data_IF_594759041541
#
_entry.id   IF_594759041541
#
_cell.length_a   1.000
_cell.length_b   1.000
_cell.length_c   1.000
_cell.angle_alpha   90.00
_cell.angle_beta   90.00
_cell.angle_gamma   90.00
#
_symmetry.space_group_name_H-M   'P 1'
#
loop_
_entity.id
_entity.type
_entity.pdbx_description
1 polymer ?
#
# COMPACT_ATOMS: atom_id res chain seq x y z
N UNK A 1 8.65 34.37 -5.23
CA UNK A 1 7.38 33.51 -5.93
C UNK A 1 6.94 32.41 -4.13
N UNK A 2 6.20 33.34 -3.79
CA UNK A 2 5.16 32.14 -2.50
C UNK A 2 4.46 31.67 -3.18
N UNK A 3 4.71 30.36 -2.23
CA UNK A 3 3.31 29.09 -2.46
C UNK A 3 2.65 29.55 -1.17
N UNK A 4 1.85 30.67 -1.96
CA UNK A 4 0.64 30.35 -0.55
C UNK A 4 -0.45 29.98 -1.16
N UNK A 5 -0.72 28.83 -0.24
CA UNK A 5 -1.91 27.54 -0.68
C UNK A 5 -2.13 26.81 0.28
N UNK A 6 -1.87 27.56 1.19
CA UNK A 6 -2.82 26.42 2.48
C UNK A 6 -3.91 26.50 2.31
N UNK A 7 -4.52 25.38 1.94
CA UNK A 7 -5.74 25.09 1.17
C UNK A 7 -6.27 24.13 2.57
N UNK A 8 -7.25 25.28 3.01
CA UNK A 8 -8.47 24.60 4.59
C UNK A 8 -8.44 23.16 4.02
N UNK A 9 -7.97 22.44 3.83
CA UNK A 9 -8.24 20.67 3.95
C UNK A 9 -8.69 20.41 5.36
N UNK A 10 -10.25 20.36 5.25
CA UNK A 10 -10.92 19.67 6.11
C UNK A 10 -11.63 18.22 5.49
N UNK A 11 -10.35 17.05 5.67
CA UNK A 11 -10.77 15.79 5.23
C UNK A 11 -12.36 15.94 6.18
N UNK A 12 -13.36 15.72 5.67
CA UNK A 12 -14.23 15.04 6.56
C UNK A 12 -13.51 13.66 6.73
N UNK A 13 -13.60 13.80 7.64
CA UNK A 13 -13.36 11.89 8.33
C UNK A 13 -13.13 11.05 7.52
N UNK A 14 -12.01 10.77 7.08
CA UNK A 14 -11.03 9.76 6.33
C UNK A 14 -11.00 8.90 7.88
N UNK A 15 -12.15 7.63 8.13
CA UNK A 15 -11.75 7.03 8.75
C UNK A 15 -10.64 6.30 8.66
N UNK A 16 -9.70 5.75 8.97
CA UNK A 16 -8.70 4.29 8.47
C UNK A 16 -9.34 3.36 8.49
N UNK A 17 -9.35 2.58 7.25
CA UNK A 17 -10.04 1.41 7.10
C UNK A 17 -9.26 0.63 7.68
N UNK A 18 -10.44 -0.78 8.71
CA UNK A 18 -9.87 -1.46 9.66
C UNK A 18 -9.64 -2.66 8.95
N UNK A 19 -8.70 -4.00 9.02
CA UNK A 19 -8.76 -4.81 8.28
C UNK A 19 -7.75 -5.86 9.83
N UNK A 20 -8.34 -7.19 9.20
CA UNK A 20 -7.96 -8.35 9.44
C UNK A 20 -6.51 -9.15 8.66
N UNK A 21 -4.94 -8.99 9.09
CA UNK A 21 -4.89 -10.04 7.89
C UNK A 21 -3.61 -11.12 9.08
N UNK A 22 -4.06 -12.34 8.60
CA UNK A 22 -3.67 -13.25 8.60
C UNK A 22 -2.90 -14.22 8.37
N UNK A 23 -1.81 -15.01 8.72
CA UNK A 23 -0.75 -15.78 8.33
C UNK A 23 -1.47 -16.38 8.72
N UNK A 24 -1.63 -17.57 7.15
CA UNK A 24 -2.26 -18.97 7.36
C UNK A 24 -0.80 -20.02 7.65
N UNK A 25 -1.08 -20.65 8.98
CA UNK A 25 0.01 -21.89 8.49
C UNK A 25 -0.24 -22.94 7.80
N UNK A 26 0.57 -23.56 7.14
CA UNK A 26 0.34 -24.94 6.23
C UNK A 26 -0.24 -25.87 7.13
N UNK A 27 -0.56 -26.66 7.43
CA UNK A 27 -1.09 -28.07 8.04
C UNK A 27 -0.37 -28.56 8.36
N UNK A 28 0.78 -28.96 7.91
CA UNK A 28 2.03 -29.50 8.37
C UNK A 28 2.59 -28.55 9.63
N UNK A 29 2.75 -27.77 9.90
CA UNK A 29 3.25 -26.68 10.76
C UNK A 29 2.50 -26.14 11.78
N UNK A 30 1.70 -27.19 12.63
CA UNK A 30 0.71 -27.13 13.15
C UNK A 30 0.85 -25.76 14.48
N UNK A 31 2.75 -25.79 14.87
CA UNK A 31 2.95 -25.70 16.36
C UNK A 31 3.72 -24.23 15.77
N UNK A 32 3.27 -23.57 14.61
CA UNK A 32 3.50 -21.98 14.32
C UNK A 32 2.25 -21.61 15.42
N UNK A 33 2.48 -20.61 16.02
CA UNK A 33 1.45 -19.87 16.52
C UNK A 33 0.66 -19.26 15.32
N UNK A 34 -0.51 -18.90 15.05
CA UNK A 34 -0.79 -18.08 14.05
C UNK A 34 -0.83 -16.37 14.12
N UNK A 35 0.07 -15.93 13.50
CA UNK A 35 0.40 -14.71 13.67
C UNK A 35 -1.25 -13.66 12.59
N UNK A 36 -1.35 -13.17 13.32
CA UNK A 36 -2.24 -11.97 12.81
C UNK A 36 -2.17 -10.34 13.31
N UNK A 37 -2.96 -9.22 12.55
CA UNK A 37 -2.23 -8.05 12.27
C UNK A 37 -3.51 -7.63 12.20
N UNK A 38 -4.24 -6.52 13.39
CA UNK A 38 -5.09 -5.36 12.58
C UNK A 38 -4.26 -4.29 12.07
N UNK A 39 -5.25 -4.59 10.71
CA UNK A 39 -4.24 -3.34 9.83
C UNK A 39 -5.09 -1.89 9.76
N UNK A 40 -4.20 -1.08 9.80
CA UNK A 40 -5.10 0.54 10.03
C UNK A 40 -4.43 1.00 8.28
N UNK A 41 -5.47 1.03 7.26
CA UNK A 41 -5.09 1.60 6.32
C UNK A 41 -5.03 3.18 6.30
N UNK A 42 -4.69 3.82 6.08
CA UNK A 42 -4.71 5.59 5.67
C UNK A 42 -5.19 5.39 4.57
N UNK A 43 -5.55 6.52 3.58
CA UNK A 43 -6.65 6.96 2.22
C UNK A 43 -5.56 6.33 1.50
N UNK A 44 -6.23 5.87 -0.06
CA UNK A 44 -5.47 5.84 -1.00
C UNK A 44 -5.18 7.69 -1.57
N UNK A 45 -4.26 7.86 -1.24
CA UNK A 45 -4.50 9.50 -2.06
C UNK A 45 -4.19 9.41 -3.56
N UNK A 46 -4.68 9.90 -4.72
CA UNK A 46 -4.46 9.89 -5.96
C UNK A 46 -4.25 11.51 -6.86
N UNK A 47 -3.46 11.41 -7.57
CA UNK A 47 -3.24 12.89 -8.43
C UNK A 47 -3.06 12.55 -9.54
N UNK A 48 -3.74 13.29 -10.49
CA UNK A 48 -3.76 12.99 -12.03
C UNK A 48 -3.93 14.56 -12.36
N UNK A 49 -2.88 14.12 -13.75
CA UNK A 49 -3.22 15.72 -14.39
C UNK A 49 -4.60 15.39 -15.40
N UNK A 50 -5.01 14.79 -15.36
CA UNK A 50 -6.74 14.20 -16.71
C UNK A 50 -7.69 13.69 -15.64
N UNK A 51 -8.81 13.84 -15.87
CA UNK A 51 -10.20 13.52 -15.19
C UNK A 51 -10.15 11.61 -14.61
N UNK A 52 -9.44 10.68 -15.85
CA UNK A 52 -8.97 9.82 -15.74
C UNK A 52 -8.12 9.39 -14.78
N UNK A 53 -7.62 9.18 -13.79
CA UNK A 53 -6.94 8.35 -12.73
C UNK A 53 -6.85 7.16 -12.95
N UNK A 54 -6.17 6.29 -14.09
CA UNK A 54 -5.92 5.01 -14.24
C UNK A 54 -5.13 4.32 -13.31
N UNK A 55 -4.50 4.70 -12.67
CA UNK A 55 -3.14 3.95 -11.63
C UNK A 55 -4.07 3.44 -10.10
N UNK A 56 -5.14 4.83 -9.76
CA UNK A 56 -6.08 4.28 -8.69
C UNK A 56 -6.89 3.48 -9.18
N UNK A 57 -7.17 3.11 -10.33
CA UNK A 57 -8.46 1.67 -10.18
C UNK A 57 -7.71 0.64 -10.20
N UNK A 58 -6.35 0.50 -10.40
CA UNK A 58 -5.75 -0.69 -10.40
C UNK A 58 -5.02 -1.38 -9.17
N UNK A 59 -5.15 -0.08 -8.25
CA UNK A 59 -4.51 -0.21 -6.97
C UNK A 59 -5.20 -1.20 -6.19
N UNK A 60 -6.73 -1.46 -5.88
CA UNK A 60 -7.44 -2.41 -4.85
C UNK A 60 -6.78 -3.92 -5.56
N UNK A 61 -6.54 -4.47 -6.58
CA UNK A 61 -6.05 -5.68 -7.48
C UNK A 61 -4.44 -5.55 -6.55
N UNK A 62 -3.20 -4.56 -7.30
CA UNK A 62 -2.34 -4.35 -6.42
C UNK A 62 -2.09 -4.70 -4.74
N UNK A 63 -3.48 -4.54 -4.02
CA UNK A 63 -3.49 -4.30 -2.56
C UNK A 63 -3.76 -5.49 -1.84
N UNK A 64 -4.76 -6.13 -2.74
CA UNK A 64 -5.02 -7.68 -2.45
C UNK A 64 -4.00 -8.59 -2.25
N UNK A 65 -2.61 -8.48 -3.67
CA UNK A 65 -1.31 -9.52 -3.87
C UNK A 65 -0.20 -8.86 -2.69
N UNK A 66 -0.04 -7.48 -2.48
CA UNK A 66 0.26 -6.69 -1.36
C UNK A 66 0.06 -7.60 0.21
N UNK A 67 -1.43 -7.79 0.31
CA UNK A 67 -1.32 -8.43 1.33
C UNK A 67 -0.91 -9.48 1.42
N UNK A 68 -1.53 -10.60 0.52
CA UNK A 68 -0.74 -12.10 0.66
C UNK A 68 0.67 -12.15 0.69
N UNK A 69 1.28 -11.10 -0.29
CA UNK A 69 2.80 -10.99 0.05
C UNK A 69 3.50 -10.86 1.23
N UNK A 70 2.43 -9.64 2.00
CA UNK A 70 2.70 -9.39 3.18
C UNK A 70 2.38 -10.81 4.16
N UNK A 71 1.61 -11.51 4.58
CA UNK A 71 1.14 -12.21 5.22
C UNK A 71 2.14 -13.55 5.05
N UNK A 72 2.67 -13.74 3.93
CA UNK A 72 3.48 -15.14 3.51
C UNK A 72 4.73 -14.61 3.75
N UNK A 73 5.26 -13.27 3.72
CA UNK A 73 6.78 -13.50 4.25
C UNK A 73 7.60 -11.64 5.18
N UNK A 74 6.06 -11.60 5.79
CA UNK A 74 7.08 -10.26 7.09
C UNK A 74 6.80 -10.90 8.30
N UNK A 75 7.81 -10.92 8.91
CA UNK A 75 7.76 -11.45 10.68
C UNK A 75 6.62 -10.97 11.45
N UNK A 76 6.51 -11.75 12.64
CA UNK A 76 5.80 -11.84 13.88
C UNK A 76 6.27 -10.50 14.21
N UNK A 77 5.22 -8.48 14.06
CA UNK A 77 5.78 -7.83 15.15
C UNK A 77 4.94 -6.78 14.74
N UNK A 78 5.05 -5.37 15.02
CA UNK A 78 4.67 -3.95 14.33
C UNK A 78 5.06 -3.61 13.14
N UNK A 79 3.94 -3.20 12.48
CA UNK A 79 4.77 -3.10 10.51
C UNK A 79 4.84 -1.55 10.14
N UNK A 80 5.25 -0.78 9.19
CA UNK A 80 4.82 0.09 8.55
C UNK A 80 4.66 -0.17 7.09
N UNK A 81 3.57 -0.28 6.17
CA UNK A 81 4.36 -0.24 4.69
C UNK A 81 3.86 1.20 4.14
N UNK A 82 4.70 1.31 3.17
CA UNK A 82 4.15 2.78 2.07
C UNK A 82 4.39 2.09 0.55
N UNK A 83 3.42 2.81 0.30
CA UNK A 83 3.67 2.82 -1.26
C UNK A 83 3.53 4.22 -1.85
N UNK A 84 4.39 4.50 -2.80
CA UNK A 84 4.05 5.43 -3.51
C UNK A 84 4.40 5.09 -5.31
N UNK A 85 3.51 5.39 -6.24
CA UNK A 85 4.10 4.65 -7.95
C UNK A 85 3.41 5.97 -8.14
N UNK A 86 3.96 6.73 -9.29
CA UNK A 86 3.72 7.61 -10.14
C UNK A 86 3.92 7.15 -11.88
N UNK A 87 3.35 7.52 -12.93
CA UNK A 87 3.13 7.39 -13.88
C UNK A 87 3.71 8.76 -14.57
N UNK A 88 3.58 8.80 -15.96
CA UNK A 88 3.65 9.54 -17.21
C UNK A 88 4.06 9.47 -18.55
N UNK A 89 3.05 9.70 -19.19
CA UNK A 89 2.84 9.45 -20.78
C UNK A 89 2.95 7.90 -21.41
N UNK A 90 2.09 7.31 -20.26
CA UNK A 90 2.28 5.78 -20.16
C UNK A 90 3.52 4.91 -19.97
N UNK A 91 4.24 5.59 -19.00
CA UNK A 91 5.52 4.72 -18.35
C UNK A 91 5.05 5.07 -16.87
N UNK A 92 5.28 3.97 -16.40
CA UNK A 92 6.14 4.43 -14.61
C UNK A 92 7.35 4.57 -14.34
N UNK A 93 7.30 5.84 -13.80
CA UNK A 93 8.61 6.45 -13.54
C UNK A 93 9.24 6.51 -12.71
N UNK A 94 8.05 6.41 -11.07
CA UNK A 94 8.50 6.02 -9.91
C UNK A 94 7.67 4.76 -9.05
N UNK A 95 8.46 3.68 -8.63
CA UNK A 95 7.83 3.17 -8.17
C UNK A 95 8.63 2.81 -6.51
N UNK A 96 7.89 2.80 -5.47
CA UNK A 96 8.60 3.00 -3.91
C UNK A 96 7.15 1.72 -3.38
N UNK A 97 7.80 0.92 -2.89
CA UNK A 97 7.53 0.04 -1.83
C UNK A 97 7.84 -0.41 -0.92
N UNK A 98 7.78 0.06 0.41
CA UNK A 98 8.86 0.13 1.80
C UNK A 98 8.02 -0.49 3.33
N UNK A 99 9.10 -1.21 3.39
CA UNK A 99 8.48 -1.87 4.77
C UNK A 99 9.58 -1.53 5.83
N UNK A 100 8.99 -0.96 6.93
CA UNK A 100 9.44 0.03 8.14
C UNK A 100 10.55 1.02 7.64
N UNK A 101 10.41 1.80 6.75
CA UNK A 101 10.92 2.47 5.79
C UNK A 101 12.15 2.46 5.34
N UNK A 102 12.38 0.73 4.85
CA UNK A 102 13.90 0.33 4.06
C UNK A 102 12.62 -0.29 2.42
N UNK A 103 13.47 -0.33 1.37
CA UNK A 103 12.99 -0.63 0.40
C UNK A 103 12.58 -2.21 0.54
N UNK A 104 11.35 -2.66 0.65
CA UNK A 104 10.93 -4.03 0.54
C UNK A 104 11.29 -4.62 -1.14
N UNK A 105 12.21 -5.55 -1.12
CA UNK A 105 12.42 -5.87 -2.75
C UNK A 105 11.03 -6.86 -3.41
N UNK A 106 10.78 -7.32 -2.55
CA UNK A 106 9.63 -8.63 -2.93
C UNK A 106 8.37 -7.27 -2.88
N UNK A 107 8.25 -6.88 -2.32
CA UNK A 107 6.64 -5.36 -2.94
C UNK A 107 7.41 -4.42 -3.81
N UNK A 108 8.34 -3.83 -4.31
CA UNK A 108 8.70 -3.53 -5.52
C UNK A 108 8.76 -4.13 -6.58
N UNK A 109 9.33 -5.81 -6.77
CA UNK A 109 8.83 -6.55 -7.46
C UNK A 109 7.70 -6.86 -7.85
N UNK A 110 6.91 -7.04 -7.02
CA UNK A 110 4.85 -7.16 -6.97
C UNK A 110 4.93 -5.67 -7.66
N UNK A 111 4.82 -5.04 -7.36
CA UNK A 111 4.67 -3.89 -7.87
C UNK A 111 4.83 -3.12 -9.27
N UNK A 112 5.95 -3.63 -9.79
CA UNK A 112 6.85 -3.83 -11.53
C UNK A 112 6.19 -4.54 -12.48
N UNK A 113 5.71 -5.83 -11.69
CA UNK A 113 5.48 -6.87 -12.20
C UNK A 113 3.80 -7.02 -12.51
N UNK A 114 3.10 -5.86 -11.96
CA UNK A 114 1.45 -5.47 -11.76
C UNK A 114 1.21 -4.82 -12.88
N UNK A 115 0.06 -5.64 -13.66
CA UNK A 115 -0.24 -4.40 -15.08
C UNK A 115 -1.28 -3.03 -14.62
N UNK A 116 -0.89 -2.20 -14.62
CA UNK A 116 -1.04 -0.93 -14.17
C UNK A 116 -1.23 -0.27 -15.51
N UNK A 117 -2.80 0.59 -15.15
CA UNK A 117 -2.78 1.25 -16.64
C UNK A 117 -2.52 2.60 -16.17
N UNK A 118 -1.40 2.48 -17.06
CA UNK A 118 -0.10 4.54 -17.08
C UNK A 118 -1.00 5.34 -17.37
N UNK A 119 -2.11 4.92 -18.11
CA UNK A 119 -2.61 6.27 -18.66
C UNK A 119 -1.58 7.61 -19.84
N UNK A 120 -2.30 8.16 -20.47
CA UNK A 120 -1.56 9.10 -20.43
C UNK A 120 -0.88 10.49 -20.56
N UNK A 121 -1.23 11.24 -19.03
CA UNK A 121 -0.72 12.26 -18.58
C UNK A 121 0.02 11.46 -17.17
N UNK A 122 0.42 12.63 -16.66
CA UNK A 122 0.73 12.64 -15.21
C UNK A 122 -0.63 12.04 -14.02
N UNK A 123 0.04 10.81 -13.49
CA UNK A 123 -0.90 10.01 -12.30
C UNK A 123 0.47 9.60 -11.33
N UNK A 124 -0.30 9.73 -9.69
CA UNK A 124 0.18 9.39 -8.70
C UNK A 124 -0.66 8.57 -7.84
N UNK A 125 -0.29 7.47 -7.08
CA UNK A 125 -1.03 6.84 -5.90
C UNK A 125 -0.01 6.27 -4.87
N UNK A 126 -0.65 7.03 -3.81
CA UNK A 126 -0.15 6.75 -2.42
C UNK A 126 -0.76 6.12 -1.56
N UNK A 127 -0.24 5.19 -0.72
CA UNK A 127 -1.20 4.59 0.57
C UNK A 127 0.34 4.30 1.75
N UNK A 128 -0.24 4.65 2.82
CA UNK A 128 0.24 4.35 3.95
C UNK A 128 -0.25 3.19 4.95
N UNK A 129 0.03 2.19 5.11
CA UNK A 129 -0.58 1.39 6.36
C UNK A 129 0.58 1.43 7.82
N UNK A 130 -0.70 0.87 8.19
CA UNK A 130 0.13 0.46 9.64
C UNK A 130 -0.39 -0.94 10.12
N UNK A 131 0.16 -2.00 10.27
CA UNK A 131 0.26 -3.42 10.68
C UNK A 131 0.40 -3.71 12.40
N UNK A 132 -0.42 -3.96 13.48
CA UNK A 132 -0.48 -4.20 14.29
C UNK A 132 -0.48 -5.31 14.91
N UNK A 133 0.14 -6.11 15.81
CA UNK A 133 -0.16 -7.70 16.09
C UNK A 133 -1.15 -7.73 17.19
N UNK A 134 -2.00 -9.09 16.53
CA UNK A 134 -2.88 -8.73 17.65
C UNK A 134 -2.74 -10.16 18.81
N UNK A 135 -2.61 -9.59 20.09
CA UNK A 135 -2.18 -10.65 20.89
C UNK A 135 -0.85 -11.14 21.13
N UNK A 136 0.34 -9.97 21.16
CA UNK A 136 1.80 -10.17 21.87
C UNK A 136 2.34 -9.21 22.29
N UNK A 137 2.58 -8.42 23.21
CA UNK A 137 3.84 -7.81 23.85
C UNK A 137 4.99 -8.27 23.77
#
# INVERSE_FOLDING_TARGET
>A
MAIEGLADHVCDNMQAEVEVWQQSSPCWKIWQKNVRWKIYGGPVISQATTELNSLNRGYPTFYAKLEKLFIASVSPGSHFVRTFFAALKGELICTEVLLDNKVWQEGQDLALSHDWDHGDGYQAVRQVILALPIGGT
#
